data_IF_124784083200
#
_entry.id   IF_124784083200
#
_cell.length_a   1.000
_cell.length_b   1.000
_cell.length_c   1.000
_cell.angle_alpha   90.00
_cell.angle_beta   90.00
_cell.angle_gamma   90.00
#
_symmetry.space_group_name_H-M   'P 1'
#
loop_
_entity.id
_entity.type
_entity.pdbx_description
1 polymer ?
#
# COMPACT_ATOMS: atom_id res chain seq x y z
N UNK A 1 -9.09 -20.05 -3.43
CA UNK A 1 -8.33 -21.08 -3.87
C UNK A 1 -8.28 -22.32 -2.60
N UNK A 2 -7.08 -22.25 -1.74
CA UNK A 2 -6.98 -23.23 -1.09
C UNK A 2 -8.24 -23.82 0.29
N UNK A 3 -9.08 -22.77 0.88
CA UNK A 3 -9.93 -22.50 1.63
C UNK A 3 -11.17 -23.17 1.24
N UNK A 4 -11.23 -22.41 -0.24
CA UNK A 4 -12.77 -23.30 -0.76
C UNK A 4 -12.51 -24.34 -1.77
N UNK A 5 -11.33 -24.90 -2.16
CA UNK A 5 -11.17 -26.51 -2.72
C UNK A 5 -10.94 -26.90 -1.65
N UNK A 6 -10.39 -26.91 -0.68
CA UNK A 6 -9.81 -27.76 0.38
C UNK A 6 -10.24 -27.67 2.14
N UNK A 7 -10.27 -26.56 2.19
CA UNK A 7 -10.89 -26.68 3.84
C UNK A 7 -12.49 -26.52 3.85
N UNK A 8 -13.41 -26.77 3.29
CA UNK A 8 -14.39 -26.11 3.12
C UNK A 8 -15.39 -27.85 2.59
N UNK A 9 -14.77 -28.21 1.83
CA UNK A 9 -15.66 -30.01 1.44
C UNK A 9 -15.16 -30.65 2.82
N UNK A 10 -13.70 -30.60 3.11
CA UNK A 10 -13.74 -31.52 4.54
C UNK A 10 -14.33 -30.81 5.80
N UNK A 11 -14.47 -29.74 5.91
CA UNK A 11 -15.76 -29.14 7.05
C UNK A 11 -17.28 -29.72 6.86
N UNK A 12 -17.81 -29.45 5.50
CA UNK A 12 -18.79 -30.29 5.16
C UNK A 12 -19.94 -31.22 5.24
N UNK A 13 -18.18 -32.22 4.77
CA UNK A 13 -17.95 -33.29 4.62
C UNK A 13 -18.08 -34.25 3.82
N UNK A 14 -18.37 -33.68 2.21
CA UNK A 14 -19.14 -33.01 0.77
C UNK A 14 -17.35 -32.99 0.28
N UNK A 15 -16.69 -34.35 -0.03
CA UNK A 15 -15.49 -34.14 -0.79
C UNK A 15 -15.57 -33.62 -1.98
N UNK A 16 -16.88 -32.91 -2.76
CA UNK A 16 -16.68 -32.50 -3.68
C UNK A 16 -16.27 -31.31 -3.69
N UNK A 17 -14.71 -30.92 -4.51
CA UNK A 17 -14.56 -29.73 -4.60
C UNK A 17 -15.08 -28.61 -5.59
N UNK A 18 -15.63 -27.45 -5.31
CA UNK A 18 -16.20 -26.73 -6.94
C UNK A 18 -15.36 -26.36 -7.86
N UNK A 19 -13.90 -26.65 -8.00
CA UNK A 19 -12.70 -26.76 -9.35
C UNK A 19 -12.42 -28.68 -9.09
N UNK A 20 -12.24 -28.89 -10.35
CA UNK A 20 -11.66 -29.91 -10.81
C UNK A 20 -10.44 -29.65 -10.41
N UNK A 21 -9.46 -29.22 -10.89
CA UNK A 21 -8.06 -29.44 -11.09
C UNK A 21 -7.23 -28.23 -10.23
N UNK A 22 -8.15 -27.51 -9.21
CA UNK A 22 -7.42 -27.22 -8.57
C UNK A 22 -6.41 -27.77 -7.45
N UNK A 23 -5.98 -29.20 -7.24
CA UNK A 23 -4.89 -29.76 -6.71
C UNK A 23 -3.61 -29.24 -7.63
N UNK A 24 -3.63 -29.48 -8.65
CA UNK A 24 -2.72 -29.69 -9.73
C UNK A 24 -2.13 -27.92 -9.67
N UNK A 25 -2.79 -27.27 -10.29
CA UNK A 25 -2.73 -25.83 -9.46
C UNK A 25 -2.00 -25.12 -8.22
N UNK A 26 -2.60 -25.86 -7.68
CA UNK A 26 -2.10 -25.45 -6.13
C UNK A 26 -0.75 -26.56 -5.73
N UNK A 27 -0.15 -27.40 -6.34
CA UNK A 27 1.25 -28.52 -6.70
C UNK A 27 2.26 -27.86 -7.34
N UNK A 28 1.43 -26.88 -8.65
CA UNK A 28 2.52 -25.88 -8.84
C UNK A 28 2.90 -24.84 -8.19
N UNK A 29 1.99 -24.13 -7.86
CA UNK A 29 2.25 -23.02 -7.24
C UNK A 29 3.56 -23.08 -5.51
N UNK A 30 3.20 -24.89 -5.00
CA UNK A 30 4.14 -24.87 -4.15
C UNK A 30 5.07 -25.45 -4.62
N UNK A 31 5.75 -25.99 -5.91
CA UNK A 31 6.88 -26.61 -6.32
C UNK A 31 7.36 -25.32 -7.08
N UNK A 32 7.11 -23.76 -7.64
CA UNK A 32 7.63 -22.79 -8.15
C UNK A 32 6.67 -21.64 -7.19
N UNK A 33 6.79 -21.15 -6.15
CA UNK A 33 6.48 -20.07 -5.55
C UNK A 33 6.90 -18.45 -6.03
N UNK A 34 6.34 -18.15 -6.89
CA UNK A 34 6.53 -17.26 -7.94
C UNK A 34 5.59 -15.95 -7.15
N UNK A 35 6.34 -14.92 -6.63
CA UNK A 35 5.98 -13.47 -5.96
C UNK A 35 5.00 -12.96 -7.40
N UNK A 36 4.03 -12.99 -7.17
CA UNK A 36 2.75 -12.03 -7.93
C UNK A 36 2.67 -10.84 -7.61
N UNK A 37 3.74 -10.24 -6.69
CA UNK A 37 3.61 -8.89 -6.64
C UNK A 37 4.97 -8.23 -7.01
N UNK A 38 4.75 -7.18 -7.53
CA UNK A 38 6.12 -6.46 -8.15
C UNK A 38 6.16 -5.78 -6.94
N UNK A 39 7.83 -5.53 -6.54
CA UNK A 39 8.51 -4.15 -6.37
C UNK A 39 7.76 -3.32 -5.30
N UNK A 40 7.86 -2.13 -6.55
CA UNK A 40 7.01 -1.08 -6.76
C UNK A 40 5.41 -1.73 -5.79
N UNK A 41 4.65 -2.25 -6.34
CA UNK A 41 3.56 -2.53 -5.93
C UNK A 41 3.28 -2.74 -4.30
N UNK A 42 4.14 -4.01 -3.49
CA UNK A 42 4.50 -4.51 -2.26
C UNK A 42 5.40 -2.76 -1.26
N UNK A 43 5.57 -2.02 -2.04
CA UNK A 43 6.11 -0.61 -1.42
C UNK A 43 5.07 0.15 -1.47
N UNK A 44 4.48 0.50 -2.41
CA UNK A 44 3.10 0.94 -2.87
C UNK A 44 1.99 1.03 -1.45
N UNK A 45 1.53 -0.38 -1.27
CA UNK A 45 1.27 -1.07 -0.09
C UNK A 45 1.57 -1.04 1.28
N UNK A 46 2.64 -0.67 1.65
CA UNK A 46 2.99 -0.46 2.98
C UNK A 46 3.17 1.21 2.68
N UNK A 47 3.60 1.65 2.56
CA UNK A 47 3.62 3.05 2.14
C UNK A 47 2.39 3.55 2.52
N UNK A 48 1.33 3.10 1.62
CA UNK A 48 -0.35 3.65 2.20
C UNK A 48 -0.71 3.34 3.54
N UNK A 49 -0.76 1.89 4.01
CA UNK A 49 -0.93 1.48 5.40
C UNK A 49 -0.13 1.97 6.64
N UNK A 50 1.15 2.39 6.76
CA UNK A 50 1.93 2.28 7.50
C UNK A 50 2.74 3.86 7.22
N UNK A 51 3.47 4.26 6.48
CA UNK A 51 4.55 4.94 6.28
C UNK A 51 4.05 6.09 5.60
N UNK A 52 2.62 6.23 5.42
CA UNK A 52 2.21 8.10 5.14
C UNK A 52 1.73 8.43 6.22
N UNK A 53 1.42 8.00 7.23
CA UNK A 53 1.31 8.46 8.68
C UNK A 53 2.33 9.18 9.56
N UNK A 54 3.48 8.01 9.29
CA UNK A 54 4.93 8.51 9.85
C UNK A 54 5.40 9.70 9.37
N UNK A 55 5.30 9.58 8.05
CA UNK A 55 6.18 11.10 6.90
C UNK A 55 5.16 12.03 7.34
N UNK A 56 3.67 11.60 7.65
CA UNK A 56 2.98 13.27 8.13
C UNK A 56 3.42 13.38 9.13
N UNK A 57 3.05 12.86 10.09
CA UNK A 57 3.54 13.41 11.67
C UNK A 57 4.88 14.03 11.83
N UNK A 58 6.00 13.23 11.21
CA UNK A 58 7.33 13.66 10.77
C UNK A 58 7.59 15.26 10.50
N UNK A 59 6.62 15.18 9.17
CA UNK A 59 6.49 16.63 8.56
C UNK A 59 6.19 17.23 9.57
N UNK A 60 4.72 17.59 10.49
CA UNK A 60 3.97 18.08 11.01
C UNK A 60 5.11 18.35 12.04
N UNK A 61 5.56 17.43 12.83
CA UNK A 61 6.74 17.69 14.20
C UNK A 61 7.60 18.94 13.31
N UNK A 62 8.22 19.07 12.03
CA UNK A 62 9.31 19.65 11.60
C UNK A 62 8.59 21.18 11.23
N UNK A 63 7.72 21.39 10.99
CA UNK A 63 6.69 22.63 10.68
C UNK A 63 6.65 22.92 12.37
N UNK A 64 6.37 22.10 13.23
CA UNK A 64 6.22 22.98 14.91
C UNK A 64 7.44 23.37 14.94
N UNK A 65 8.76 22.52 14.22
CA UNK A 65 9.64 23.09 15.18
C UNK A 65 10.33 24.56 14.01
N UNK A 66 9.98 24.70 12.82
CA UNK A 66 10.49 26.09 12.04
C UNK A 66 9.70 27.20 12.94
N UNK A 67 8.24 26.79 13.06
CA UNK A 67 7.31 27.97 13.93
C UNK A 67 8.04 28.04 15.44
N UNK A 68 8.47 27.07 16.30
CA UNK A 68 8.56 27.35 17.98
C UNK A 68 10.17 27.39 18.19
N UNK A 69 10.73 27.53 17.17
CA UNK A 69 12.38 27.51 17.47
C UNK A 69 12.85 28.39 17.05
N UNK A 70 13.96 28.88 17.34
CA UNK A 70 14.38 29.47 18.61
C UNK A 70 13.48 30.16 19.40
N UNK A 71 12.65 31.58 18.56
CA UNK A 71 11.44 31.91 19.43
C UNK A 71 10.17 31.65 18.66
N UNK A 72 8.99 31.94 19.29
CA UNK A 72 8.00 31.63 17.93
C UNK A 72 7.85 32.89 17.14
N UNK A 73 7.51 32.18 15.25
CA UNK A 73 7.56 32.74 14.66
C UNK A 73 6.63 33.78 14.17
N UNK A 74 6.89 35.33 14.18
CA UNK A 74 5.80 36.06 13.73
C UNK A 74 5.32 36.36 12.33
N UNK A 75 6.06 36.07 11.50
CA UNK A 75 6.23 36.04 9.80
C UNK A 75 6.48 34.84 9.39
N UNK A 76 5.43 34.79 7.91
CA UNK A 76 6.19 33.81 6.72
C UNK A 76 7.46 33.20 6.45
N UNK A 77 8.45 34.48 6.33
CA UNK A 77 9.80 34.90 6.00
C UNK A 77 10.17 34.58 6.51
N UNK A 78 10.54 34.82 8.06
CA UNK A 78 11.60 33.94 9.27
C UNK A 78 11.17 32.39 9.37
N UNK A 79 9.58 31.80 8.71
CA UNK A 79 9.44 30.18 9.18
C UNK A 79 10.62 29.78 7.63
N UNK A 80 10.81 30.24 6.09
CA UNK A 80 11.31 30.28 5.72
C UNK A 80 12.57 31.04 5.33
N UNK A 81 13.51 31.25 6.40
CA UNK A 81 15.11 31.61 6.78
C UNK A 81 15.14 30.77 7.50
N UNK A 82 14.29 30.60 8.79
CA UNK A 82 14.81 29.12 9.41
C UNK A 82 15.05 27.99 8.88
N UNK A 83 14.40 27.18 7.51
CA UNK A 83 14.38 26.46 7.12
C UNK A 83 15.87 25.96 6.40
N UNK A 84 16.89 27.09 6.38
CA UNK A 84 18.34 26.78 6.30
C UNK A 84 18.83 25.80 7.22
N UNK A 85 19.72 25.11 6.75
CA UNK A 85 20.35 24.28 7.84
C UNK A 85 22.37 24.21 7.26
N UNK A 86 22.38 25.28 8.37
CA UNK A 86 24.08 25.19 8.45
C UNK A 86 24.15 26.12 7.03
N UNK A 87 24.64 25.52 6.22
CA UNK A 87 25.46 26.24 4.80
C UNK A 87 24.71 25.98 3.94
N UNK A 88 23.67 24.99 3.95
CA UNK A 88 22.21 24.65 2.95
C UNK A 88 21.46 25.81 3.15
N UNK A 89 21.31 26.05 1.96
CA UNK A 89 20.37 27.24 1.73
C UNK A 89 18.46 26.44 2.01
N UNK A 90 17.42 27.34 2.47
CA UNK A 90 16.09 27.02 2.68
C UNK A 90 15.55 26.49 1.53
N UNK A 91 15.93 27.16 0.33
CA UNK A 91 15.20 26.76 -0.91
C UNK A 91 15.58 25.53 -1.41
N UNK A 92 16.89 24.73 -1.04
CA UNK A 92 17.32 23.63 -1.11
C UNK A 92 16.70 22.63 -0.35
N UNK A 93 16.45 22.60 0.70
CA UNK A 93 15.74 22.16 1.73
C UNK A 93 14.02 22.04 1.75
N UNK A 94 13.71 22.92 1.07
CA UNK A 94 12.40 23.12 0.50
C UNK A 94 12.77 22.26 -0.28
N UNK A 95 13.42 22.74 -1.57
CA UNK A 95 13.45 21.72 -2.92
C UNK A 95 13.26 20.35 -2.80
N UNK A 96 14.01 19.63 -1.28
CA UNK A 96 14.84 18.22 -1.24
C UNK A 96 13.12 17.83 -0.68
N UNK A 97 12.63 18.37 0.45
CA UNK A 97 11.32 18.12 1.28
C UNK A 97 10.22 18.30 0.05
N UNK A 98 10.45 18.77 -0.65
CA UNK A 98 9.04 19.18 -2.24
C UNK A 98 8.81 17.77 -2.97
N UNK A 99 10.38 17.48 -3.43
CA UNK A 99 10.82 16.54 -3.92
C UNK A 99 10.38 14.85 -3.62
N UNK A 100 10.75 14.99 -2.29
CA UNK A 100 10.57 13.51 -1.62
C UNK A 100 9.04 13.21 -1.23
N UNK A 101 8.39 14.17 -0.72
CA UNK A 101 7.16 14.04 -0.69
C UNK A 101 5.78 13.96 -2.12
N UNK A 102 6.50 13.94 -2.95
CA UNK A 102 6.29 13.86 -4.30
C UNK A 102 6.46 12.73 -4.79
N UNK A 103 7.32 12.23 -4.43
CA UNK A 103 8.39 10.91 -4.94
C UNK A 103 7.51 9.70 -4.27
N UNK A 104 7.06 10.34 -2.67
CA UNK A 104 5.62 9.41 -2.10
C UNK A 104 4.25 9.81 -2.55
N UNK A 105 3.68 10.56 -3.26
CA UNK A 105 2.80 10.47 -4.06
C UNK A 105 3.04 9.44 -5.39
N UNK A 106 3.66 9.76 -5.79
CA UNK A 106 3.92 9.42 -7.42
C UNK A 106 3.87 7.85 -7.08
N UNK A 107 4.62 6.83 -5.76
CA UNK A 107 4.73 5.85 -5.46
C UNK A 107 3.79 5.10 -5.25
N UNK A 108 2.71 6.03 -4.43
CA UNK A 108 1.05 6.02 -3.99
C UNK A 108 0.34 5.78 -5.30
N UNK A 109 0.42 6.65 -6.13
CA UNK A 109 0.14 6.77 -7.07
C UNK A 109 0.15 5.26 -8.43
N UNK A 110 1.01 4.95 -8.53
CA UNK A 110 1.58 3.65 -9.28
C UNK A 110 1.52 2.73 -8.51
N UNK A 111 1.68 2.72 -7.20
CA UNK A 111 0.99 1.25 -6.57
C UNK A 111 -0.52 1.16 -6.53
N UNK A 112 -1.62 2.37 -6.88
CA UNK A 112 -2.71 2.15 -7.02
C UNK A 112 -3.44 1.66 -8.31
N UNK A 113 -3.16 1.81 -9.48
CA UNK A 113 -3.22 1.55 -10.54
C UNK A 113 -3.42 0.21 -11.50
N UNK A 114 -2.30 -0.49 -10.61
CA UNK A 114 -2.26 -2.32 -10.64
C UNK A 114 -3.20 -3.22 -9.73
N UNK A 115 -3.91 -2.49 -8.98
CA UNK A 115 -4.96 -2.95 -8.46
C UNK A 115 -6.29 -3.23 -9.85
N UNK A 116 -5.78 -3.13 -11.13
CA UNK A 116 -6.75 -3.31 -12.22
C UNK A 116 -6.44 -4.41 -12.59
N UNK A 117 -5.75 -4.87 -12.89
CA UNK A 117 -4.61 -6.18 -13.08
C UNK A 117 -4.46 -7.13 -12.02
N UNK A 118 -6.20 -6.77 -10.93
CA UNK A 118 -6.31 -8.47 -10.61
C UNK A 118 -6.98 -8.87 -12.16
N UNK A 119 -6.12 -10.59 -11.99
CA UNK A 119 -6.89 -11.05 -13.48
C UNK A 119 -8.47 -11.19 -12.31
N UNK A 120 -9.43 -11.17 -13.54
CA UNK A 120 -10.62 -11.22 -13.04
C UNK A 120 -11.30 -12.25 -12.37
N UNK A 121 -11.36 -11.28 -11.32
CA UNK A 121 -12.41 -11.89 -10.34
C UNK A 121 -12.53 -13.75 -9.94
N UNK A 122 -11.73 -14.25 -9.76
CA UNK A 122 -12.01 -15.45 -8.79
C UNK A 122 -13.20 -15.64 -7.66
N UNK A 123 -13.30 -14.65 -7.09
CA UNK A 123 -13.74 -14.26 -5.70
C UNK A 123 -15.43 -13.86 -6.52
N UNK A 124 -15.65 -12.99 -7.55
CA UNK A 124 -16.82 -11.75 -7.80
C UNK A 124 -17.55 -13.29 -8.34
N UNK A 125 -16.75 -14.11 -9.59
CA UNK A 125 -17.47 -15.44 -9.78
C UNK A 125 -18.70 -16.09 -8.95
N UNK A 126 -18.18 -16.61 -7.87
CA UNK A 126 -18.90 -17.39 -7.09
C UNK A 126 -20.25 -16.50 -5.67
N UNK A 127 -19.93 -15.61 -5.39
CA UNK A 127 -21.00 -14.74 -5.03
C UNK A 127 -22.16 -15.30 -5.94
N UNK A 128 -22.20 -14.67 -7.17
CA UNK A 128 -23.29 -14.58 -7.98
C UNK A 128 -24.16 -16.52 -8.01
N UNK A 129 -23.21 -17.54 -7.68
CA UNK A 129 -23.49 -18.83 -7.58
C UNK A 129 -24.04 -19.11 -6.65
N UNK A 130 -23.47 -18.09 -5.09
CA UNK A 130 -24.37 -18.79 -3.73
C UNK A 130 -25.75 -17.89 -3.80
N UNK A 131 -26.03 -16.64 -4.78
CA UNK A 131 -27.58 -16.63 -4.33
C UNK A 131 -28.72 -17.70 -5.10
N UNK A 132 -27.60 -18.87 -5.87
CA UNK A 132 -28.81 -19.92 -6.60
C UNK A 132 -28.93 -20.77 -4.62
N UNK A 133 -28.30 -20.76 -3.62
CA UNK A 133 -28.59 -21.86 -2.40
C UNK A 133 -29.05 -20.57 -1.53
N UNK A 134 -29.97 -20.00 -1.38
CA UNK A 134 -31.03 -19.57 -0.77
C UNK A 134 -31.93 -19.89 -1.18
N UNK A 135 -32.32 -21.75 -0.63
CA UNK A 135 -33.32 -22.15 -0.25
C UNK A 135 -33.29 -22.88 0.61
#
# INVERSE_FOLDING_TARGET
MLEENFLLPIITRELDSPMCDWRVEVAQDLDRPEYKSTFLQAMGFRLRRNYLFIFGILLGGWLVKLMLHPEVSTSWGEIWERMAVGQISSAIVFAGGLLFYLALIVVLVLGSDIHGAAPDDEIVGLEKSLEGWKL
#
